data_IF_733290589137
#
_entry.id   IF_733290589137
#
_cell.length_a   1.000
_cell.length_b   1.000
_cell.length_c   1.000
_cell.angle_alpha   90.00
_cell.angle_beta   90.00
_cell.angle_gamma   90.00
#
_symmetry.space_group_name_H-M   'P 1'
#
loop_
_entity.id
_entity.type
_entity.pdbx_description
1 polymer ?
#
# COMPACT_ATOMS: atom_id res chain seq x y z
N UNK A 1 15.85 -6.31 -20.08
CA UNK A 1 14.34 -6.09 -20.23
C UNK A 1 14.27 -4.51 -20.00
N UNK A 2 13.40 -4.01 -20.59
CA UNK A 2 12.95 -2.34 -20.52
C UNK A 2 12.29 -1.83 -19.57
N UNK A 3 12.93 -1.58 -18.46
CA UNK A 3 12.08 -0.78 -17.21
C UNK A 3 11.21 0.13 -17.90
N UNK A 4 9.63 -0.29 -18.12
CA UNK A 4 8.86 0.35 -18.16
C UNK A 4 8.35 0.99 -17.13
N UNK A 5 7.69 2.15 -17.01
CA UNK A 5 7.08 3.15 -15.89
C UNK A 5 6.04 1.46 -15.60
N UNK A 6 5.46 1.42 -14.17
CA UNK A 6 4.35 0.13 -14.15
C UNK A 6 2.56 1.64 -14.05
N UNK A 7 1.66 1.14 -14.35
CA UNK A 7 0.39 1.40 -14.99
C UNK A 7 0.70 2.36 -16.30
N UNK A 8 1.34 1.73 -17.26
CA UNK A 8 1.41 1.43 -18.34
C UNK A 8 0.67 0.14 -19.08
N UNK A 9 1.28 -0.60 -18.27
CA UNK A 9 0.20 -2.40 -18.99
C UNK A 9 -1.09 -2.01 -17.70
N UNK A 10 -2.38 -3.26 -18.47
CA UNK A 10 -3.09 -3.24 -17.42
C UNK A 10 -2.90 -4.56 -16.04
N UNK A 11 -3.03 -3.52 -14.31
CA UNK A 11 -2.45 -4.24 -13.87
C UNK A 11 -2.82 -5.52 -14.10
N UNK A 12 -1.84 -6.48 -13.18
CA UNK A 12 -2.90 -7.80 -12.87
C UNK A 12 -2.81 -8.38 -11.47
N UNK A 13 -3.83 -9.08 -11.29
CA UNK A 13 -4.26 -9.34 -9.28
C UNK A 13 -4.13 -11.04 -9.92
N UNK A 14 -3.23 -11.23 -8.58
CA UNK A 14 -2.80 -12.93 -8.44
C UNK A 14 -3.32 -13.30 -7.22
N UNK A 15 -4.61 -14.49 -7.60
CA UNK A 15 -5.08 -15.44 -7.03
C UNK A 15 -4.27 -15.37 -5.13
N UNK A 16 -4.98 -14.80 -3.81
CA UNK A 16 -4.55 -14.84 -2.47
C UNK A 16 -4.81 -16.32 -2.26
N UNK A 17 -3.64 -16.51 -1.42
CA UNK A 17 -3.61 -17.79 -1.01
C UNK A 17 -4.81 -18.39 0.42
N UNK A 18 -6.17 -17.54 0.30
CA UNK A 18 -6.59 -16.95 1.64
C UNK A 18 -7.87 -18.30 2.22
N UNK A 19 -7.21 -19.87 1.79
CA UNK A 19 -7.39 -20.41 2.54
C UNK A 19 -5.94 -20.98 3.58
N UNK A 20 -5.09 -20.90 3.58
CA UNK A 20 -4.09 -21.44 4.19
C UNK A 20 -3.83 -20.41 5.59
N UNK A 21 -3.42 -21.09 6.56
CA UNK A 21 -3.51 -20.20 8.10
C UNK A 21 -2.68 -19.39 8.09
N UNK A 22 -1.40 -18.90 7.18
CA UNK A 22 -0.71 -18.00 6.97
C UNK A 22 -1.91 -16.69 6.63
N UNK A 23 -2.46 -17.17 6.05
CA UNK A 23 -3.25 -15.91 5.20
C UNK A 23 -3.84 -15.03 6.67
N UNK A 24 -4.35 -15.96 7.89
CA UNK A 24 -4.91 -14.68 8.75
C UNK A 24 -3.87 -14.74 10.14
N UNK A 25 -2.53 -14.51 9.99
CA UNK A 25 -1.62 -14.08 10.43
C UNK A 25 -1.60 -12.52 10.57
N UNK A 26 -1.66 -12.14 11.88
CA UNK A 26 -1.88 -10.92 12.03
C UNK A 26 -0.30 -10.51 11.62
N UNK A 27 0.90 -10.82 12.37
CA UNK A 27 2.02 -10.59 11.63
C UNK A 27 2.30 -10.64 10.31
N UNK A 28 1.64 -11.21 9.75
CA UNK A 28 2.47 -11.35 7.89
C UNK A 28 1.44 -9.98 8.09
N UNK A 29 0.27 -9.85 7.78
CA UNK A 29 -0.80 -8.56 7.27
C UNK A 29 0.14 -7.17 8.34
N UNK A 30 0.33 -6.94 8.82
CA UNK A 30 1.16 -5.94 9.74
C UNK A 30 2.74 -5.47 9.17
N UNK A 31 3.12 -6.43 8.81
CA UNK A 31 4.97 -6.33 7.73
C UNK A 31 4.49 -6.30 6.10
N UNK A 32 3.24 -6.83 6.10
CA UNK A 32 2.90 -6.57 4.28
C UNK A 32 2.17 -5.36 4.53
N UNK A 33 1.42 -4.59 5.34
CA UNK A 33 0.81 -3.16 5.37
C UNK A 33 1.99 -2.29 5.57
N UNK A 34 3.07 -2.19 6.54
CA UNK A 34 4.24 -1.35 6.64
C UNK A 34 5.23 -1.75 5.57
N UNK A 35 5.40 -2.59 4.43
CA UNK A 35 5.98 -2.41 3.12
C UNK A 35 4.99 -1.93 2.31
N UNK A 36 3.64 -1.82 2.08
CA UNK A 36 3.07 -1.32 0.86
C UNK A 36 3.03 0.43 1.74
N UNK A 37 2.89 0.54 2.69
CA UNK A 37 3.51 2.19 3.51
C UNK A 37 4.18 2.90 2.83
N UNK A 38 5.31 2.06 3.58
CA UNK A 38 6.80 2.43 2.75
C UNK A 38 7.12 3.09 1.72
N UNK A 39 6.71 1.78 0.78
CA UNK A 39 6.19 2.55 -0.73
C UNK A 39 5.49 3.68 -1.16
N UNK A 40 4.40 3.94 -0.34
CA UNK A 40 3.36 4.64 -0.66
C UNK A 40 3.73 6.01 -0.48
N UNK A 41 4.45 5.99 0.92
CA UNK A 41 5.34 7.34 1.65
C UNK A 41 6.65 7.73 0.40
N UNK A 42 7.12 7.19 -0.11
CA UNK A 42 8.46 7.26 -1.22
C UNK A 42 7.69 7.96 -2.72
N UNK A 43 6.35 7.44 -2.86
CA UNK A 43 6.21 8.19 -4.31
C UNK A 43 4.70 9.54 -3.79
N UNK A 44 4.14 9.57 -3.23
CA UNK A 44 3.08 9.83 -2.25
C UNK A 44 1.78 10.23 -3.35
N UNK A 45 1.88 9.45 -4.41
CA UNK A 45 1.06 9.96 -5.73
C UNK A 45 -0.23 9.90 -6.30
N UNK A 46 -0.90 8.83 -4.57
CA UNK A 46 -2.27 8.58 -4.76
C UNK A 46 -2.84 9.59 -3.72
N UNK A 47 -2.33 10.46 -2.95
CA UNK A 47 -3.12 11.72 -2.37
C UNK A 47 -4.63 12.22 -2.74
N UNK A 48 -4.52 12.22 -4.16
CA UNK A 48 -5.57 13.22 -4.06
C UNK A 48 -6.99 12.08 -4.81
N UNK A 49 -6.52 10.88 -4.56
CA UNK A 49 -7.89 9.83 -4.82
C UNK A 49 -8.60 9.46 -4.14
N UNK A 50 -8.19 9.51 -2.71
CA UNK A 50 -8.56 8.40 -1.76
C UNK A 50 -7.98 9.39 0.11
N UNK A 51 -9.20 9.28 0.87
CA UNK A 51 -8.50 9.75 2.48
C UNK A 51 -7.84 8.70 2.75
N UNK A 52 -7.19 7.60 2.87
CA UNK A 52 -6.45 6.55 3.01
C UNK A 52 -5.12 7.04 2.98
N UNK A 53 -4.46 7.59 1.82
CA UNK A 53 -3.43 8.39 1.47
C UNK A 53 -2.67 9.53 2.19
N UNK A 54 -4.06 11.00 2.55
CA UNK A 54 -3.71 11.72 3.26
C UNK A 54 -3.73 11.30 4.99
N UNK A 55 -4.61 10.09 4.78
CA UNK A 55 -4.70 9.61 6.31
C UNK A 55 -2.72 9.15 7.03
N UNK A 56 -2.50 8.47 5.63
CA UNK A 56 -0.95 7.55 6.09
C UNK A 56 -0.31 8.88 6.13
N UNK A 57 -0.20 9.83 5.68
CA UNK A 57 1.17 10.74 5.65
C UNK A 57 0.71 11.98 6.01
N UNK A 58 -0.24 11.69 6.73
CA UNK A 58 -0.59 12.62 8.34
C UNK A 58 -0.19 11.88 9.32
N UNK A 59 -0.26 10.49 9.81
CA UNK A 59 0.37 9.97 10.39
C UNK A 59 1.96 9.75 10.41
N UNK A 60 2.57 9.55 9.17
CA UNK A 60 3.88 9.84 9.40
C UNK A 60 4.36 11.06 9.33
N UNK A 61 3.84 12.06 8.84
CA UNK A 61 4.62 13.84 9.35
C UNK A 61 4.51 13.97 10.53
N UNK A 62 3.08 13.22 11.67
CA UNK A 62 3.22 13.73 12.63
C UNK A 62 4.28 12.57 13.65
N UNK A 63 5.04 11.69 13.02
CA UNK A 63 6.10 10.71 14.01
C UNK A 63 7.11 11.32 13.75
N UNK A 64 8.45 11.03 15.35
CA UNK A 64 9.42 11.67 15.56
C UNK A 64 10.49 11.33 14.14
N UNK A 65 10.51 9.91 13.11
CA UNK A 65 11.42 9.57 12.28
C UNK A 65 10.82 10.77 10.94
N UNK A 66 9.81 10.73 11.29
CA UNK A 66 9.22 11.03 9.45
C UNK A 66 9.00 9.92 8.71
N UNK A 67 8.98 8.65 9.36
CA UNK A 67 9.26 7.35 8.06
C UNK A 67 8.00 6.59 9.09
N UNK A 68 7.76 4.99 8.28
CA UNK A 68 6.63 4.62 8.71
C UNK A 68 6.75 3.88 9.64
N UNK A 69 8.06 3.37 9.98
CA UNK A 69 8.49 3.06 11.59
C UNK A 69 7.78 3.86 12.85
N UNK A 70 8.23 5.03 12.50
CA UNK A 70 7.02 6.14 14.45
C UNK A 70 5.81 5.45 13.92
N UNK A 71 5.17 4.97 13.21
CA UNK A 71 3.76 4.49 13.54
C UNK A 71 3.40 3.76 14.42
N UNK A 72 2.62 3.97 15.59
CA UNK A 72 2.16 2.73 15.79
C UNK A 72 1.26 1.71 15.38
N UNK A 73 1.75 0.48 15.34
CA UNK A 73 1.00 -0.81 14.48
C UNK A 73 -0.17 -0.49 14.79
N UNK A 74 -0.95 -0.75 15.62
CA UNK A 74 -2.67 0.05 16.18
C UNK A 74 -2.97 1.11 15.34
N UNK A 75 -2.65 2.20 14.87
CA UNK A 75 -2.55 3.03 13.77
C UNK A 75 -2.95 3.07 12.22
N UNK A 76 -2.60 1.81 12.06
CA UNK A 76 -2.49 0.90 10.57
C UNK A 76 -4.02 0.76 10.02
N UNK A 77 -4.80 0.45 11.15
CA UNK A 77 -6.61 0.47 10.83
C UNK A 77 -6.93 1.75 10.43
N UNK A 78 -6.72 2.86 11.31
CA UNK A 78 -7.36 3.92 10.54
C UNK A 78 -7.24 4.67 8.93
N UNK A 79 -5.82 3.92 8.90
CA UNK A 79 -5.82 3.84 7.27
C UNK A 79 -6.43 3.14 6.68
N UNK A 80 -6.44 1.53 6.92
CA UNK A 80 -7.32 1.09 6.38
C UNK A 80 -8.56 1.05 5.93
N UNK A 81 -9.46 1.49 7.50
CA UNK A 81 -10.76 2.06 7.59
C UNK A 81 -10.99 3.25 6.62
N UNK A 82 -10.28 4.13 5.89
CA UNK A 82 -10.49 4.95 4.95
C UNK A 82 -10.60 4.02 3.24
N UNK A 83 -10.02 2.90 3.65
CA UNK A 83 -9.85 2.54 1.77
C UNK A 83 -11.46 1.86 1.71
N UNK A 84 -12.16 2.17 0.39
CA UNK A 84 -13.21 1.41 -0.06
C UNK A 84 -13.42 0.45 -0.83
N UNK A 85 -11.92 -0.04 -1.28
CA UNK A 85 -11.80 -1.18 -1.67
C UNK A 85 -12.57 -1.01 -3.73
N UNK A 86 -12.18 0.03 -3.84
CA UNK A 86 -12.60 0.58 -5.27
C UNK A 86 -11.29 0.71 -6.58
N UNK A 87 -10.07 -0.09 -6.05
CA UNK A 87 -9.00 0.06 -7.04
C UNK A 87 -8.40 0.96 -7.52
N UNK A 88 -9.56 2.51 -7.56
CA UNK A 88 -8.97 3.67 -8.63
C UNK A 88 -7.38 3.85 -8.20
N UNK A 89 -6.46 3.73 -7.08
CA UNK A 89 -5.17 3.95 -7.16
C UNK A 89 -4.28 2.51 -7.33
N UNK A 90 -4.98 1.39 -7.21
CA UNK A 90 -4.15 0.40 -7.95
C UNK A 90 -4.58 0.47 -9.54
N UNK A 91 -5.33 0.63 -9.95
CA UNK A 91 -5.90 1.11 -12.09
C UNK A 91 -5.21 1.69 -12.33
N UNK A 92 -4.71 3.01 -12.12
CA UNK A 92 -4.87 4.02 -12.46
C UNK A 92 -3.64 5.17 -12.24
N UNK A 93 -3.15 5.14 -11.03
CA UNK A 93 -2.07 5.85 -10.41
C UNK A 93 -0.85 4.83 -9.98
N UNK A 94 -0.91 3.80 -9.38
CA UNK A 94 0.23 3.24 -8.70
C UNK A 94 1.12 2.65 -9.59
N UNK A 95 2.29 2.97 -9.83
CA UNK A 95 3.49 2.81 -10.62
C UNK A 95 4.13 1.62 -10.64
N UNK A 96 3.47 0.78 -9.25
CA UNK A 96 4.62 -0.35 -8.79
C UNK A 96 3.62 -1.53 -8.34
N UNK A 97 2.90 -1.65 -9.27
CA UNK A 97 1.55 -2.80 -9.35
C UNK A 97 2.04 -3.88 -10.59
N UNK A 98 1.80 -5.10 -10.18
CA UNK A 98 2.21 -6.09 -11.03
C UNK A 98 2.12 -5.83 -12.48
N UNK A 99 2.80 -6.05 -13.54
CA UNK A 99 4.40 -6.95 -13.17
C UNK A 99 5.74 -6.35 -12.32
N UNK A 100 5.83 -4.66 -11.86
CA UNK A 100 6.74 -4.44 -11.26
C UNK A 100 7.11 -5.01 -10.06
N UNK A 101 8.47 -5.12 -10.23
CA UNK A 101 9.16 -6.44 -8.62
C UNK A 101 8.40 -6.05 -7.50
N UNK A 102 8.17 -4.78 -6.55
CA UNK A 102 7.18 -4.64 -5.65
C UNK A 102 5.81 -5.07 -5.61
N UNK A 103 5.08 -5.50 -6.58
CA UNK A 103 4.27 -6.52 -6.40
C UNK A 103 3.23 -5.44 -5.32
N UNK A 104 3.00 -4.26 -5.64
CA UNK A 104 1.81 -3.50 -4.50
C UNK A 104 0.62 -4.27 -5.30
N UNK A 105 -0.28 -5.10 -4.01
CA UNK A 105 -1.71 -5.10 -4.94
C UNK A 105 -2.53 -5.72 -3.41
#
# INVERSE_FOLDING_TARGET
MSVREGNLEPPKRHPLAWKTPEFYDEGQVLAELERVFDICHGCRRCISLCNAFPKLFDLIDEGDSGEVDAIPKAKYWEVVDQCYLCDVCFMTKCPYVPPHAWNVD
#
